data_IF_498181898147
#
_entry.id   IF_498181898147
#
_cell.length_a   1.000
_cell.length_b   1.000
_cell.length_c   1.000
_cell.angle_alpha   90.00
_cell.angle_beta   90.00
_cell.angle_gamma   90.00
#
_symmetry.space_group_name_H-M   'P 1'
#
loop_
_entity.id
_entity.type
_entity.pdbx_description
1 polymer ?
#
# COMPACT_ATOMS: atom_id res chain seq x y z
N UNK A 1 -2.92 6.14 13.26
CA UNK A 1 -2.37 5.88 12.32
C UNK A 1 -1.68 5.17 11.78
N UNK A 2 -1.56 4.40 10.80
CA UNK A 2 -1.33 3.42 10.25
C UNK A 2 -0.84 4.05 8.51
N UNK A 3 0.82 3.37 8.50
CA UNK A 3 1.27 4.00 7.39
C UNK A 3 1.46 3.41 6.18
N UNK A 4 1.60 3.37 5.09
CA UNK A 4 1.86 2.30 3.98
C UNK A 4 2.74 3.06 3.10
N UNK A 5 3.70 2.44 2.93
CA UNK A 5 5.09 3.07 1.97
C UNK A 5 4.79 2.07 0.97
N UNK A 6 4.85 2.72 -0.51
CA UNK A 6 4.60 1.68 -1.43
C UNK A 6 5.94 2.18 -2.61
N UNK A 7 7.08 1.73 -2.37
CA UNK A 7 8.26 1.82 -3.54
C UNK A 7 7.35 0.91 -5.29
N UNK A 8 7.13 1.99 -5.90
CA UNK A 8 6.50 1.33 -6.95
C UNK A 8 7.68 1.31 -8.39
N UNK A 9 7.33 -0.20 -8.73
CA UNK A 9 7.98 -0.68 -10.10
C UNK A 9 7.08 -1.00 -11.13
N UNK A 10 7.86 -1.63 -12.25
CA UNK A 10 7.24 -1.92 -13.54
C UNK A 10 6.70 -3.57 -13.26
N UNK A 11 6.99 -4.14 -12.63
CA UNK A 11 6.41 -5.70 -12.54
C UNK A 11 6.48 -6.15 -10.92
N UNK A 12 6.69 -5.40 -10.05
CA UNK A 12 6.59 -5.21 -8.29
C UNK A 12 7.02 -4.17 -7.66
N UNK A 13 6.14 -4.25 -6.48
CA UNK A 13 5.98 -3.15 -5.71
C UNK A 13 6.80 -3.61 -4.34
N UNK A 14 7.33 -3.05 -3.70
CA UNK A 14 8.22 -3.42 -2.25
C UNK A 14 7.54 -2.48 -1.03
N UNK A 15 6.53 -2.95 -0.30
CA UNK A 15 5.68 -2.51 0.52
C UNK A 15 6.19 -2.41 2.02
N UNK A 16 5.93 -1.75 2.54
CA UNK A 16 5.76 -1.16 4.33
C UNK A 16 5.10 -0.66 5.01
N UNK A 17 4.41 -1.46 5.72
CA UNK A 17 3.32 -1.17 7.10
C UNK A 17 3.75 -0.53 8.34
N UNK A 18 3.64 0.17 8.88
CA UNK A 18 4.26 0.89 10.18
C UNK A 18 2.75 1.14 11.16
N UNK A 19 3.01 1.16 12.07
CA UNK A 19 2.65 1.79 13.09
C UNK A 19 2.49 3.50 13.40
N UNK A 20 2.21 4.12 14.17
CA UNK A 20 1.63 5.26 14.76
C UNK A 20 3.19 5.68 15.22
N UNK A 21 4.04 5.25 15.53
CA UNK A 21 5.29 5.36 16.14
C UNK A 21 6.54 4.68 14.97
N UNK A 22 6.42 4.57 13.90
CA UNK A 22 7.15 4.46 13.00
C UNK A 22 7.63 2.58 12.98
N UNK A 23 6.91 1.84 14.13
CA UNK A 23 7.77 0.65 14.12
C UNK A 23 6.78 -0.32 13.11
N UNK A 24 7.52 -1.18 12.68
CA UNK A 24 7.31 -2.16 11.60
C UNK A 24 6.50 -3.30 12.14
N UNK A 25 5.26 -2.75 11.43
CA UNK A 25 3.95 -4.10 11.98
C UNK A 25 4.01 -5.47 10.95
N UNK A 26 4.80 -5.28 9.85
CA UNK A 26 4.90 -6.65 9.19
C UNK A 26 6.67 -6.07 8.69
N UNK A 27 7.44 -7.26 8.55
CA UNK A 27 8.73 -7.32 7.50
C UNK A 27 8.40 -6.81 5.92
N UNK A 28 9.12 -5.73 5.30
CA UNK A 28 8.67 -5.27 4.01
C UNK A 28 8.63 -6.55 3.07
N UNK A 29 7.44 -6.35 2.38
CA UNK A 29 7.50 -7.17 1.50
C UNK A 29 6.96 -7.29 0.19
N UNK A 30 7.01 -7.94 -0.96
CA UNK A 30 7.02 -7.83 -2.37
C UNK A 30 5.56 -7.53 -2.99
N UNK A 31 4.77 -7.07 -3.46
CA UNK A 31 3.62 -8.03 -4.46
C UNK A 31 3.83 -7.56 -5.56
N UNK A 32 2.73 -8.41 -6.38
CA UNK A 32 3.20 -8.24 -8.12
C UNK A 32 2.10 -6.81 -8.41
N UNK A 33 2.46 -6.50 -9.51
CA UNK A 33 1.83 -5.34 -9.81
C UNK A 33 0.62 -5.66 -10.73
N UNK A 34 -0.27 -6.50 -10.43
CA UNK A 34 -1.48 -6.81 -10.72
C UNK A 34 -3.22 -6.93 -9.58
N UNK A 35 -3.99 -7.41 -10.06
CA UNK A 35 -4.85 -7.51 -8.87
C UNK A 35 -4.85 -8.49 -7.69
N UNK A 36 -4.01 -9.50 -7.78
CA UNK A 36 -3.50 -10.87 -6.63
C UNK A 36 -2.52 -9.82 -5.96
N UNK A 37 -1.61 -9.08 -6.15
CA UNK A 37 -1.08 -8.38 -5.18
C UNK A 37 -1.55 -6.99 -4.60
N UNK A 38 -2.82 -6.45 -5.40
CA UNK A 38 -3.16 -5.33 -4.85
C UNK A 38 -4.46 -6.26 -3.11
N UNK A 39 -5.14 -7.51 -4.06
CA UNK A 39 -5.71 -7.95 -2.54
C UNK A 39 -4.83 -8.57 -1.52
N UNK A 40 -3.55 -8.92 -1.90
CA UNK A 40 -2.57 -8.91 -0.78
C UNK A 40 -2.61 -7.92 0.15
N UNK A 41 -2.16 -6.64 -0.62
CA UNK A 41 -1.77 -5.89 -0.11
C UNK A 41 -2.68 -5.22 1.18
N UNK A 42 -4.27 -5.58 0.41
CA UNK A 42 -5.62 -4.40 0.97
C UNK A 42 -5.48 -5.70 2.44
N UNK A 43 -5.33 -7.21 1.98
CA UNK A 43 -5.80 -8.09 3.33
C UNK A 43 -4.53 -7.72 4.16
N UNK A 44 -3.10 -7.48 3.38
CA UNK A 44 -2.23 -7.16 5.19
C UNK A 44 -2.50 -5.95 5.87
N UNK A 45 -2.84 -5.03 4.64
CA UNK A 45 -3.42 -3.42 5.40
C UNK A 45 -4.74 -3.63 6.52
N UNK A 46 -5.88 -4.30 6.22
CA UNK A 46 -6.56 -4.37 7.09
C UNK A 46 -6.88 -5.43 7.87
N UNK A 47 -5.97 -6.39 8.38
CA UNK A 47 -5.29 -7.00 9.38
C UNK A 47 -5.34 -6.35 10.53
N UNK A 48 -4.72 -5.27 10.63
CA UNK A 48 -4.29 -4.27 11.40
C UNK A 48 -5.20 -3.29 11.54
N UNK A 49 -5.83 -2.48 10.82
CA UNK A 49 -7.33 -1.59 11.26
C UNK A 49 -8.14 -1.90 9.89
N UNK A 50 -9.59 -2.32 10.16
CA UNK A 50 -10.68 -2.32 9.80
C UNK A 50 -10.91 -0.72 9.35
N UNK A 51 -10.72 0.23 9.62
CA UNK A 51 -11.04 1.68 9.39
C UNK A 51 -9.98 2.60 8.48
N UNK A 52 -10.95 2.78 7.67
CA UNK A 52 -9.81 3.40 6.57
C UNK A 52 -9.47 5.01 6.51
N UNK A 53 -10.06 5.37 7.41
CA UNK A 53 -9.85 6.69 7.90
C UNK A 53 -8.77 7.19 8.66
N UNK A 54 -7.87 5.54 9.54
CA UNK A 54 -6.58 5.50 9.94
C UNK A 54 -5.40 5.30 9.07
N UNK A 55 -6.01 5.06 7.85
CA UNK A 55 -4.82 4.20 6.70
C UNK A 55 -4.30 5.49 6.34
N UNK A 56 -2.93 5.63 5.78
CA UNK A 56 -2.44 6.93 5.11
C UNK A 56 -1.42 6.07 3.74
N UNK A 57 -1.44 6.07 2.58
CA UNK A 57 -0.83 5.50 1.63
C UNK A 57 0.10 6.57 1.48
N UNK A 58 1.34 6.73 1.36
CA UNK A 58 2.54 7.20 0.20
C UNK A 58 3.41 6.45 -0.80
N UNK A 59 3.10 6.98 -2.26
CA UNK A 59 3.68 6.08 -3.53
C UNK A 59 4.78 6.82 -3.78
N UNK A 60 6.26 6.11 -3.71
CA UNK A 60 7.47 6.72 -4.25
C UNK A 60 7.37 6.15 -5.63
N UNK A 61 7.38 6.65 -7.13
CA UNK A 61 7.46 6.00 -8.28
C UNK A 61 7.90 7.05 -9.23
N UNK A 62 8.44 5.86 -10.18
CA UNK A 62 9.00 6.64 -11.30
C UNK A 62 8.45 5.94 -12.79
N UNK A 63 8.12 7.20 -13.50
CA UNK A 63 7.50 6.60 -14.63
C UNK A 63 5.68 6.57 -14.14
N UNK A 64 5.23 5.42 -15.45
CA UNK A 64 3.99 5.30 -15.18
C UNK A 64 3.33 4.56 -14.48
N UNK A 65 3.91 3.42 -14.08
CA UNK A 65 3.97 2.35 -13.43
C UNK A 65 2.62 2.17 -11.76
N UNK A 66 2.40 3.29 -11.12
CA UNK A 66 1.35 3.38 -10.20
C UNK A 66 0.65 3.66 -10.91
N UNK A 67 -0.17 3.92 -12.23
CA UNK A 67 -1.82 4.15 -12.07
C UNK A 67 -2.44 3.27 -11.98
N UNK A 68 -2.02 1.66 -11.99
CA UNK A 68 -2.62 0.65 -11.32
C UNK A 68 -3.20 1.04 -10.15
N UNK A 69 -2.24 0.56 -9.75
CA UNK A 69 -2.30 1.14 -8.36
C UNK A 69 -3.27 1.71 -7.25
N UNK A 70 -2.75 2.93 -8.24
CA UNK A 70 -3.65 4.33 -7.91
C UNK A 70 -4.97 4.15 -8.27
N UNK A 71 -5.08 3.55 -8.73
CA UNK A 71 -6.46 3.55 -9.20
C UNK A 71 -7.24 3.05 -8.34
N UNK A 72 -6.77 1.38 -8.20
CA UNK A 72 -7.27 0.43 -7.05
C UNK A 72 -7.20 0.96 -5.62
N UNK A 73 -6.40 2.03 -5.30
CA UNK A 73 -6.41 2.56 -4.25
C UNK A 73 -7.34 3.67 -3.99
N UNK A 74 -7.43 4.02 -4.83
CA UNK A 74 -8.67 4.83 -4.99
C UNK A 74 -10.11 4.57 -4.71
N UNK A 75 -10.15 3.37 -5.47
CA UNK A 75 -11.46 2.54 -5.64
C UNK A 75 -11.79 2.11 -4.06
N UNK A 76 -10.96 1.86 -3.58
CA UNK A 76 -10.95 1.21 -2.01
C UNK A 76 -11.08 2.25 -0.98
N UNK A 77 -10.97 3.46 -1.40
CA UNK A 77 -11.63 4.91 -0.81
C UNK A 77 -10.06 5.11 0.34
N UNK A 78 -9.05 4.75 0.12
CA UNK A 78 -7.37 4.77 0.54
C UNK A 78 -7.31 6.18 0.37
N UNK A 79 -7.06 6.76 1.40
CA UNK A 79 -6.60 8.29 0.81
C UNK A 79 -4.82 7.58 0.43
N UNK A 80 -4.80 8.58 -0.05
CA UNK A 80 -3.24 8.78 -0.93
C UNK A 80 -2.41 9.78 -1.56
N UNK A 81 -1.15 9.49 -1.29
CA UNK A 81 -0.41 11.04 -1.57
C UNK A 81 0.63 10.44 -2.60
#
# INVERSE_FOLDING_TARGET
MIYVGIDVAKDKHDCCILGSEADKLFPVFTIPNNKAGFDELYEKMFSVTDDKTKIKVGLEATGHYSLNLLGSLIDKGLPTC
#
